data_IF_196083191482
#
_entry.id   IF_196083191482
#
_cell.length_a   1.000
_cell.length_b   1.000
_cell.length_c   1.000
_cell.angle_alpha   90.00
_cell.angle_beta   90.00
_cell.angle_gamma   90.00
#
_symmetry.space_group_name_H-M   'P 1'
#
loop_
_entity.id
_entity.type
_entity.pdbx_description
1 polymer ?
#
# COMPACT_ATOMS: atom_id res chain seq x y z
N UNK A 1 -16.05 19.89 20.82
CA UNK A 1 -17.30 19.39 20.16
C UNK A 1 -16.95 18.90 18.56
N UNK A 2 -16.78 18.19 18.09
CA UNK A 2 -16.78 17.16 16.50
C UNK A 2 -17.61 17.63 16.14
N UNK A 3 -17.77 18.32 14.60
CA UNK A 3 -18.64 18.69 14.01
C UNK A 3 -18.98 17.51 12.89
N UNK A 4 -20.61 17.08 12.60
CA UNK A 4 -20.91 16.24 11.81
C UNK A 4 -19.88 16.23 10.53
N UNK A 5 -19.89 17.05 10.17
CA UNK A 5 -18.24 17.52 9.13
C UNK A 5 -16.78 16.43 9.46
N UNK A 6 -16.47 16.77 10.08
CA UNK A 6 -15.24 16.38 10.94
C UNK A 6 -15.32 14.41 10.78
N UNK A 7 -16.93 14.39 11.06
CA UNK A 7 -17.54 13.02 11.60
C UNK A 7 -17.50 12.09 10.14
N UNK A 8 -17.74 12.98 9.34
CA UNK A 8 -18.08 12.82 7.75
C UNK A 8 -16.47 12.31 7.34
N UNK A 9 -15.72 13.19 7.36
CA UNK A 9 -14.34 13.07 6.75
C UNK A 9 -13.52 12.02 7.45
N UNK A 10 -13.67 12.09 8.78
CA UNK A 10 -12.93 10.74 9.21
C UNK A 10 -13.70 9.35 9.06
N UNK A 11 -14.40 9.14 8.34
CA UNK A 11 -15.24 8.21 7.98
C UNK A 11 -14.66 8.12 6.28
N UNK A 12 -15.01 9.33 5.46
CA UNK A 12 -14.36 8.95 4.36
C UNK A 12 -12.91 8.74 4.49
N UNK A 13 -11.80 9.00 5.21
CA UNK A 13 -10.66 8.68 5.49
C UNK A 13 -10.58 6.88 5.51
N UNK A 14 -11.50 6.42 6.63
CA UNK A 14 -11.21 5.41 7.21
C UNK A 14 -11.77 4.10 6.32
N UNK A 15 -13.07 4.58 5.07
CA UNK A 15 -12.93 4.07 3.97
C UNK A 15 -12.24 4.09 2.86
N UNK A 16 -11.46 5.16 2.76
CA UNK A 16 -10.27 5.34 1.77
C UNK A 16 -8.86 4.58 1.92
N UNK A 17 -8.84 4.45 3.57
CA UNK A 17 -7.40 3.39 3.67
C UNK A 17 -8.34 2.34 3.27
N UNK A 18 -9.77 1.68 4.07
CA UNK A 18 -9.96 0.00 3.57
C UNK A 18 -9.55 0.13 2.04
N UNK A 19 -10.01 1.23 1.18
CA UNK A 19 -9.81 1.00 -0.06
C UNK A 19 -8.54 0.59 -0.65
N UNK A 20 -7.71 1.44 -0.29
CA UNK A 20 -6.15 1.54 -0.62
C UNK A 20 -5.48 0.10 -0.26
N UNK A 21 -5.74 -0.11 1.05
CA UNK A 21 -5.20 -1.19 1.62
C UNK A 21 -5.87 -2.60 1.16
N UNK A 22 -7.27 -3.06 0.46
CA UNK A 22 -7.43 -3.96 -0.46
C UNK A 22 -6.49 -4.06 -1.60
N UNK A 23 -6.31 -3.17 -2.02
CA UNK A 23 -6.00 -2.98 -3.49
C UNK A 23 -4.60 -3.35 -3.34
N UNK A 24 -3.56 -2.93 -2.34
CA UNK A 24 -2.41 -3.08 -1.66
C UNK A 24 -2.35 -4.69 -2.04
N UNK A 25 -3.51 -5.63 -0.85
CA UNK A 25 -3.36 -6.98 -0.62
C UNK A 25 -3.18 -7.22 -1.97
N UNK A 26 -4.64 -7.14 -3.04
CA UNK A 26 -4.60 -7.65 -3.89
C UNK A 26 -3.37 -7.71 -5.14
N UNK A 27 -2.48 -6.29 -5.23
CA UNK A 27 -1.57 -6.56 -5.59
C UNK A 27 -0.31 -7.41 -5.62
N UNK A 28 -0.05 -7.57 -4.08
CA UNK A 28 0.88 -8.55 -3.33
C UNK A 28 0.58 -9.89 -3.83
N UNK A 29 -0.88 -10.11 -3.84
CA UNK A 29 -1.33 -11.84 -4.25
C UNK A 29 -1.11 -12.26 -5.36
N UNK A 30 -1.09 -10.90 -6.17
CA UNK A 30 -0.89 -11.79 -7.69
C UNK A 30 0.64 -11.39 -7.75
N UNK A 31 1.25 -10.48 -7.29
CA UNK A 31 2.56 -10.43 -7.18
C UNK A 31 3.34 -12.04 -6.94
N UNK A 32 2.78 -12.59 -6.04
CA UNK A 32 3.10 -13.68 -4.91
C UNK A 32 2.88 -14.58 -6.25
N UNK A 33 2.28 -14.98 -7.14
CA UNK A 33 1.96 -15.81 -8.56
C UNK A 33 2.85 -15.82 -9.73
N UNK A 34 4.04 -14.73 -9.75
CA UNK A 34 4.76 -14.37 -10.43
C UNK A 34 6.47 -14.54 -10.29
N UNK A 35 6.75 -15.22 -11.21
CA UNK A 35 7.99 -16.10 -10.60
C UNK A 35 9.24 -15.28 -11.74
N UNK A 36 10.38 -15.01 -11.29
CA UNK A 36 11.67 -14.89 -11.69
C UNK A 36 11.68 -12.94 -12.51
N UNK A 37 11.95 -12.45 -13.14
CA UNK A 37 11.74 -10.80 -13.77
C UNK A 37 10.40 -10.41 -13.75
N UNK A 38 9.51 -10.77 -13.90
CA UNK A 38 7.85 -10.23 -13.43
C UNK A 38 7.83 -10.48 -12.04
N UNK A 39 7.85 -11.14 -11.10
CA UNK A 39 8.13 -10.59 -9.67
C UNK A 39 9.05 -9.26 -9.41
N UNK A 40 10.03 -9.30 -9.69
CA UNK A 40 10.75 -8.14 -9.48
C UNK A 40 9.73 -6.89 -10.29
N UNK A 41 9.47 -6.95 -11.32
CA UNK A 41 8.94 -6.01 -12.02
C UNK A 41 7.01 -5.89 -11.42
N UNK A 42 6.74 -6.73 -10.75
CA UNK A 42 5.21 -6.59 -9.82
C UNK A 42 5.70 -5.94 -8.74
N UNK A 43 7.27 -6.19 -7.98
CA UNK A 43 7.74 -5.89 -7.04
C UNK A 43 7.68 -4.25 -6.83
N UNK A 44 8.80 -3.85 -7.83
CA UNK A 44 9.02 -2.62 -8.33
C UNK A 44 7.28 -1.28 -8.42
N UNK A 45 6.10 -1.72 -9.04
CA UNK A 45 5.08 -1.48 -9.24
C UNK A 45 4.41 -1.50 -7.98
N UNK A 46 4.68 -2.69 -7.45
CA UNK A 46 3.98 -2.37 -5.90
C UNK A 46 4.78 -1.15 -5.42
N UNK A 47 6.24 -0.92 -5.24
CA UNK A 47 6.67 0.00 -4.66
C UNK A 47 6.17 1.37 -4.71
N UNK A 48 5.93 2.23 -5.74
CA UNK A 48 5.42 3.46 -6.98
C UNK A 48 3.62 3.45 -6.37
N UNK A 49 3.21 2.28 -6.39
CA UNK A 49 1.69 2.30 -5.48
C UNK A 49 1.52 2.70 -4.15
N UNK A 50 2.38 2.19 -3.47
CA UNK A 50 3.02 2.54 -1.78
C UNK A 50 3.08 3.99 -1.62
N UNK A 51 3.63 4.45 -2.88
CA UNK A 51 4.31 5.53 -2.64
C UNK A 51 3.22 6.70 -3.06
N UNK A 52 2.45 6.36 -3.83
CA UNK A 52 1.21 7.17 -4.25
C UNK A 52 0.25 7.16 -3.39
N UNK A 53 -0.19 6.19 -2.52
CA UNK A 53 -1.10 5.93 -1.28
C UNK A 53 -0.38 7.34 -0.41
N UNK A 54 0.72 6.88 -0.03
CA UNK A 54 1.23 7.59 0.88
C UNK A 54 1.07 9.46 0.34
N UNK A 55 1.59 9.74 -0.57
CA UNK A 55 1.26 11.07 -1.56
C UNK A 55 -0.35 11.72 -1.51
N UNK A 56 -0.97 10.59 -1.68
CA UNK A 56 -3.06 10.93 -1.59
C UNK A 56 -3.26 10.74 0.05
N UNK A 57 -2.52 10.79 0.69
CA UNK A 57 -3.25 10.19 2.22
C UNK A 57 -3.95 10.04 2.84
N UNK A 58 -3.77 8.29 1.97
CA UNK A 58 -4.29 7.40 2.00
C UNK A 58 -3.65 6.12 2.77
N UNK A 59 -2.54 6.58 3.22
CA UNK A 59 -1.20 5.25 3.90
C UNK A 59 -0.91 6.61 5.08
N UNK A 60 -0.38 6.06 6.11
CA UNK A 60 0.94 6.90 7.46
C UNK A 60 1.53 6.73 6.60
N UNK A 61 2.97 7.54 6.68
CA UNK A 61 4.19 7.38 6.62
C UNK A 61 4.65 5.76 7.41
N UNK A 62 4.55 5.77 8.31
CA UNK A 62 5.04 4.29 9.34
C UNK A 62 4.41 2.82 8.45
N UNK A 63 3.08 3.16 7.97
CA UNK A 63 2.61 1.91 6.90
C UNK A 63 3.57 1.65 5.98
N UNK A 64 3.22 2.95 5.13
CA UNK A 64 4.24 2.96 3.82
C UNK A 64 5.75 2.48 4.13
N UNK A 65 6.28 2.94 4.94
CA UNK A 65 7.63 2.17 5.22
C UNK A 65 7.53 0.61 5.78
N UNK A 66 6.78 0.07 6.46
CA UNK A 66 7.05 -1.17 6.70
C UNK A 66 6.55 -2.09 5.64
N UNK A 67 5.42 -1.48 5.06
CA UNK A 67 5.16 -2.26 3.24
C UNK A 67 6.29 -1.71 2.71
N UNK A 68 7.43 -0.89 2.53
CA UNK A 68 8.28 -0.70 1.53
C UNK A 68 9.62 -1.63 1.96
N UNK A 69 9.64 -1.93 3.51
CA UNK A 69 10.53 -3.01 3.99
C UNK A 69 9.93 -4.50 3.64
N UNK A 70 9.17 -4.72 3.89
CA UNK A 70 8.26 -6.07 3.62
C UNK A 70 8.27 -6.28 1.85
N UNK A 71 8.30 -5.55 1.13
CA UNK A 71 8.72 -5.38 -0.62
C UNK A 71 10.35 -5.53 -0.75
N UNK A 72 11.06 -4.79 0.09
CA UNK A 72 12.68 -4.80 -0.41
C UNK A 72 13.00 -6.42 0.44
N UNK A 73 12.81 -6.99 1.31
CA UNK A 73 13.22 -8.14 2.38
C UNK A 73 13.03 -9.26 1.88
N UNK A 74 11.56 -9.07 1.30
CA UNK A 74 10.64 -10.62 1.02
C UNK A 74 10.80 -10.52 -0.73
N UNK A 75 10.95 -9.60 -1.81
CA UNK A 75 10.87 -9.63 -3.17
C UNK A 75 11.93 -8.65 -3.78
N UNK A 76 12.74 -7.99 -3.27
CA UNK A 76 13.70 -7.27 -3.74
C UNK A 76 15.54 -7.84 -3.09
N UNK A 77 15.33 -8.00 -1.95
CA UNK A 77 16.62 -9.01 -1.62
C UNK A 77 16.12 -9.75 -0.82
N UNK A 78 16.75 -11.22 -0.70
CA UNK A 78 18.00 -11.80 -1.22
C UNK A 78 17.95 -13.46 -1.68
N UNK A 79 18.94 -13.54 -2.64
CA UNK A 79 19.63 -14.69 -3.17
C UNK A 79 18.32 -15.65 -3.45
#
# INVERSE_FOLDING_TARGET
MLTLQDLSNKRKAQLKNRNGTEALLQCIQEMQKEQGNQRMIAAIKLKGYIEALYDQNHMTYTDACDWLHIIETKYQGVN
#
